data_IF_765871573013
#
_entry.id   IF_765871573013
#
_cell.length_a   1.000
_cell.length_b   1.000
_cell.length_c   1.000
_cell.angle_alpha   90.00
_cell.angle_beta   90.00
_cell.angle_gamma   90.00
#
_symmetry.space_group_name_H-M   'P 1'
#
loop_
_entity.id
_entity.type
_entity.pdbx_description
1 polymer ?
#
# COMPACT_ATOMS: atom_id res chain seq x y z
N UNK A 1 15.73 17.54 1.27
CA UNK A 1 14.63 17.43 2.41
C UNK A 1 13.87 16.21 2.07
N UNK A 2 12.96 15.37 2.87
CA UNK A 2 12.42 14.84 1.83
C UNK A 2 11.21 14.53 2.71
N UNK A 3 10.05 14.51 1.95
CA UNK A 3 8.56 13.94 2.42
C UNK A 3 8.29 12.70 1.98
N UNK A 4 7.65 11.80 3.42
CA UNK A 4 7.89 10.82 3.67
C UNK A 4 6.15 10.79 3.71
N UNK A 5 5.20 9.78 2.60
CA UNK A 5 3.91 9.25 2.67
C UNK A 5 3.94 7.72 2.65
N UNK A 6 3.28 7.70 3.97
CA UNK A 6 2.96 5.92 4.44
C UNK A 6 1.72 6.06 4.21
N UNK A 7 1.00 5.40 2.99
CA UNK A 7 -0.05 4.26 2.65
C UNK A 7 -0.16 3.84 3.87
N UNK A 8 -1.28 3.89 5.05
CA UNK A 8 -1.43 2.82 5.58
C UNK A 8 -3.26 2.22 5.39
N UNK A 9 -3.43 1.15 4.50
CA UNK A 9 -4.62 0.72 4.27
C UNK A 9 -5.57 0.35 5.38
N UNK A 10 -6.81 1.01 4.87
CA UNK A 10 -7.92 0.73 5.91
C UNK A 10 -7.13 1.17 7.22
N UNK A 11 -6.77 2.43 7.75
CA UNK A 11 -6.50 3.19 8.42
C UNK A 11 -7.43 3.96 8.92
N UNK A 12 -8.15 3.68 9.90
CA UNK A 12 -9.84 4.05 10.19
C UNK A 12 -9.77 5.42 11.72
N UNK A 13 -10.37 6.38 11.18
CA UNK A 13 -10.36 7.36 12.21
C UNK A 13 -11.17 7.14 13.35
N UNK A 14 -11.76 6.53 13.43
CA UNK A 14 -12.65 6.04 14.68
C UNK A 14 -11.62 5.01 15.62
N UNK A 15 -11.03 3.94 14.92
CA UNK A 15 -9.98 3.01 15.61
C UNK A 15 -8.47 4.31 16.22
N UNK A 16 -8.15 5.10 15.97
CA UNK A 16 -7.14 5.38 16.05
C UNK A 16 -7.53 6.98 17.94
N UNK A 17 -6.90 6.86 18.60
CA UNK A 17 -6.74 7.82 19.06
C UNK A 17 -5.31 8.38 19.94
N UNK A 18 -6.03 9.66 20.27
CA UNK A 18 -4.33 10.84 20.39
C UNK A 18 -3.68 10.00 21.59
N UNK A 19 -4.43 9.84 22.68
CA UNK A 19 -3.36 9.17 24.07
C UNK A 19 -2.52 8.19 23.50
N UNK A 20 -3.14 6.92 22.71
CA UNK A 20 -2.43 5.57 22.53
C UNK A 20 -2.34 5.44 21.46
N UNK A 21 -2.15 6.54 20.22
CA UNK A 21 -1.83 6.43 19.20
C UNK A 21 -1.27 7.37 19.09
N UNK A 22 -0.16 8.02 19.57
CA UNK A 22 0.79 9.56 19.01
C UNK A 22 1.20 9.61 17.77
N UNK A 23 1.94 8.66 17.32
CA UNK A 23 2.06 8.29 16.33
C UNK A 23 1.50 7.96 14.64
N UNK A 24 0.49 7.82 14.84
CA UNK A 24 -0.81 7.56 13.89
C UNK A 24 -1.58 9.01 13.68
N UNK A 25 -1.86 9.50 14.88
CA UNK A 25 -2.08 11.22 14.75
C UNK A 25 -1.34 12.14 14.67
N UNK A 26 -0.21 11.79 15.06
CA UNK A 26 0.93 12.37 14.55
C UNK A 26 0.52 14.46 15.14
N UNK A 27 0.82 15.63 14.45
CA UNK A 27 0.93 16.37 15.27
C UNK A 27 -0.42 17.15 14.59
N UNK A 28 -0.75 16.88 13.57
CA UNK A 28 -2.50 17.29 12.95
C UNK A 28 -3.33 15.71 12.50
N UNK A 29 -4.12 15.64 12.23
CA UNK A 29 -5.33 14.46 11.94
C UNK A 29 -6.57 15.07 11.77
N UNK A 30 -7.32 14.55 10.66
CA UNK A 30 -8.60 14.12 10.73
C UNK A 30 -9.11 12.96 9.46
N UNK A 31 -10.24 12.66 9.40
CA UNK A 31 -11.11 11.59 9.35
C UNK A 31 -11.33 12.82 7.61
N UNK A 32 -11.08 11.73 6.21
CA UNK A 32 -11.78 12.49 5.07
C UNK A 32 -12.53 11.50 4.39
N UNK A 33 -13.25 12.15 3.66
CA UNK A 33 -14.39 11.23 2.56
C UNK A 33 -13.36 10.49 1.46
N UNK A 34 -14.10 9.41 0.84
CA UNK A 34 -13.54 8.54 0.36
C UNK A 34 -14.36 7.95 -0.69
N UNK A 35 -14.03 7.40 -1.85
CA UNK A 35 -15.17 6.71 -3.15
C UNK A 35 -15.37 5.08 -3.11
N UNK A 36 -16.76 5.29 -2.96
CA UNK A 36 -17.43 3.75 -3.16
C UNK A 36 -17.54 3.29 -4.04
N UNK A 37 -17.09 2.41 -4.60
CA UNK A 37 -16.49 1.55 -5.48
C UNK A 37 -17.85 1.32 -6.19
N UNK A 38 -18.00 0.87 -7.38
CA UNK A 38 -19.73 0.05 -7.98
C UNK A 38 -19.62 -1.03 -7.49
N UNK A 39 -19.22 -1.99 -6.81
CA UNK A 39 -19.37 -2.68 -6.22
C UNK A 39 -20.09 -2.71 -4.44
N UNK A 40 -20.18 -1.36 -4.37
CA UNK A 40 -21.02 -0.82 -3.03
C UNK A 40 -20.02 -0.86 -1.71
N UNK A 41 -18.80 -0.86 -1.74
CA UNK A 41 -17.64 -0.90 -0.81
C UNK A 41 -16.47 -0.06 -1.62
N UNK A 42 -15.59 1.06 -1.00
CA UNK A 42 -14.14 1.72 -0.89
C UNK A 42 -13.36 0.24 -1.91
N UNK A 43 -12.78 0.48 -2.60
CA UNK A 43 -11.55 -0.29 -2.58
C UNK A 43 -10.48 0.05 -2.92
N UNK A 44 -9.13 -0.50 -2.57
CA UNK A 44 -7.78 -0.30 -3.10
C UNK A 44 -7.64 -0.50 -4.54
N UNK A 45 -8.07 -1.36 -5.21
CA UNK A 45 -7.61 -1.22 -6.74
C UNK A 45 -8.12 -0.01 -7.21
N UNK A 46 -9.04 0.96 -6.84
CA UNK A 46 -9.47 2.10 -7.62
C UNK A 46 -8.77 3.36 -7.06
N UNK A 47 -8.53 3.21 -5.23
CA UNK A 47 -8.66 4.39 -4.65
C UNK A 47 -6.72 4.69 -4.38
N UNK A 48 -6.16 3.58 -4.87
CA UNK A 48 -4.60 3.95 -4.42
C UNK A 48 -4.29 5.29 -6.21
N UNK A 49 -4.61 4.14 -7.11
CA UNK A 49 -4.82 5.36 -8.17
C UNK A 49 -5.19 6.74 -8.41
N UNK A 50 -6.26 6.47 -7.39
CA UNK A 50 -6.66 8.33 -7.12
C UNK A 50 -5.51 8.75 -6.24
N UNK A 51 -5.33 8.59 -4.90
CA UNK A 51 -4.45 9.03 -4.29
C UNK A 51 -3.12 9.52 -4.99
N UNK A 52 -2.81 8.63 -6.08
CA UNK A 52 -1.00 9.26 -6.50
C UNK A 52 -1.63 10.06 -7.68
N UNK A 53 -2.62 10.35 -8.11
CA UNK A 53 -3.38 10.81 -9.28
C UNK A 53 -4.62 12.18 -9.42
N UNK A 54 -4.83 12.50 -8.44
CA UNK A 54 -5.34 13.32 -7.42
C UNK A 54 -7.06 13.04 -8.72
N UNK A 55 -7.21 12.35 -9.50
CA UNK A 55 -8.43 11.50 -10.39
C UNK A 55 -9.23 10.92 -9.71
N UNK A 56 -10.52 11.18 -9.73
CA UNK A 56 -11.58 9.59 -9.95
C UNK A 56 -11.34 8.41 -10.68
N UNK A 57 -11.84 7.37 -10.33
CA UNK A 57 -11.78 6.39 -11.14
C UNK A 57 -11.97 6.03 -12.57
N UNK A 58 -13.45 6.90 -12.53
CA UNK A 58 -13.56 7.27 -14.08
C UNK A 58 -12.77 7.89 -14.91
N UNK A 59 -11.87 8.85 -14.27
CA UNK A 59 -10.71 9.80 -14.96
C UNK A 59 -9.62 9.14 -14.99
N UNK A 60 -9.13 7.92 -14.17
CA UNK A 60 -7.41 7.53 -14.55
C UNK A 60 -7.90 6.13 -14.82
N UNK A 61 -9.03 5.54 -15.03
CA UNK A 61 -9.92 4.82 -15.71
C UNK A 61 -9.19 3.02 -15.05
N UNK A 62 -8.69 3.06 -13.71
CA UNK A 62 -8.57 1.75 -13.21
C UNK A 62 -9.86 1.68 -12.02
N UNK A 63 -10.38 0.99 -12.70
CA UNK A 63 -12.00 0.46 -11.72
C UNK A 63 -12.15 -1.03 -11.59
N UNK A 64 -13.22 -1.17 -10.82
CA UNK A 64 -13.64 -2.37 -10.60
C UNK A 64 -15.14 -2.98 -11.48
N UNK A 65 -14.70 -3.60 -12.19
CA UNK A 65 -16.10 -3.49 -13.68
C UNK A 65 -17.45 -4.74 -12.30
N UNK A 66 -18.48 -4.34 -12.93
CA UNK A 66 -19.74 -4.77 -12.17
C UNK A 66 -20.17 -6.14 -12.69
N UNK A 67 -19.28 -6.93 -11.58
CA UNK A 67 -19.25 -8.79 -12.04
C UNK A 67 -18.44 -9.11 -12.82
N UNK A 68 -17.59 -10.17 -12.14
CA UNK A 68 -17.06 -11.23 -12.44
C UNK A 68 -16.28 -10.93 -13.50
N UNK A 69 -14.81 -10.67 -13.61
CA UNK A 69 -13.86 -10.97 -14.57
C UNK A 69 -12.49 -10.65 -14.63
N UNK A 70 -11.57 -10.97 -13.96
CA UNK A 70 -10.86 -12.61 -15.09
C UNK A 70 -10.51 -11.42 -16.37
N UNK A 71 -9.17 -10.89 -16.25
CA UNK A 71 -8.60 -10.86 -17.32
C UNK A 71 -7.29 -11.77 -18.19
N UNK A 72 -7.64 -13.01 -18.25
CA UNK A 72 -6.68 -13.77 -19.02
C UNK A 72 -7.73 -14.04 -20.49
N UNK A 73 -6.32 -13.23 -21.32
CA UNK A 73 -7.07 -13.98 -22.70
C UNK A 73 -7.20 -15.76 -23.01
N UNK A 74 -6.70 -16.31 -22.44
CA UNK A 74 -7.06 -17.91 -22.75
C UNK A 74 -8.69 -18.21 -21.84
N UNK A 75 -8.94 -17.28 -21.24
CA UNK A 75 -10.56 -17.58 -20.47
C UNK A 75 -11.41 -17.28 -21.41
N UNK A 76 -10.97 -16.07 -22.03
CA UNK A 76 -12.24 -15.96 -23.78
C UNK A 76 -12.46 -17.14 -24.44
N UNK A 77 -11.16 -17.99 -24.36
CA UNK A 77 -11.73 -19.77 -25.23
C UNK A 77 -12.37 -20.66 -25.20
N UNK A 78 -12.49 -20.44 -23.60
CA UNK A 78 -13.64 -21.37 -22.26
C UNK A 78 -14.57 -20.84 -21.87
N UNK A 79 -14.76 -19.59 -21.77
CA UNK A 79 -16.02 -18.93 -21.02
C UNK A 79 -17.26 -19.02 -21.76
N UNK A 80 -17.12 -19.18 -23.03
CA UNK A 80 -18.39 -19.26 -24.38
C UNK A 80 -19.17 -20.42 -23.89
N UNK A 81 -18.30 -21.38 -23.27
CA UNK A 81 -19.43 -22.41 -22.80
C UNK A 81 -19.82 -22.57 -21.99
N UNK A 82 -19.44 -21.93 -21.00
CA UNK A 82 -19.68 -22.53 -19.39
C UNK A 82 -20.43 -21.40 -18.92
N UNK A 83 -20.83 -20.26 -19.37
CA UNK A 83 -22.46 -19.41 -18.83
C UNK A 83 -23.71 -20.25 -18.97
N UNK A 84 -23.37 -21.52 -19.90
CA UNK A 84 -25.03 -22.15 -20.20
C UNK A 84 -24.56 -23.54 -19.41
N UNK A 85 -23.78 -23.88 -18.89
CA UNK A 85 -23.50 -25.11 -18.19
C UNK A 85 -23.37 -25.66 -16.54
N UNK A 86 -22.69 -24.30 -16.42
CA UNK A 86 -22.25 -24.16 -14.59
C UNK A 86 -23.31 -23.30 -13.80
N UNK A 87 -24.16 -23.96 -12.82
CA UNK A 87 -24.51 -23.11 -11.96
C UNK A 87 -23.77 -21.90 -10.93
N UNK A 88 -24.45 -20.50 -11.10
CA UNK A 88 -23.46 -19.67 -10.90
C UNK A 88 -22.23 -19.55 -9.46
N UNK A 89 -22.90 -20.91 -7.99
CA UNK A 89 -22.08 -20.63 -7.11
C UNK A 89 -21.20 -21.75 -7.37
N UNK A 90 -21.49 -22.72 -8.98
CA UNK A 90 -19.96 -23.37 -9.19
C UNK A 90 -19.25 -22.67 -9.41
N UNK A 91 -19.28 -21.20 -10.34
CA UNK A 91 -18.58 -20.59 -11.22
C UNK A 91 -17.87 -19.34 -10.07
N UNK A 92 -18.12 -18.73 -9.03
CA UNK A 92 -17.64 -18.54 -7.77
C UNK A 92 -17.13 -19.38 -7.29
N UNK A 93 -17.22 -20.31 -7.06
CA UNK A 93 -16.12 -21.41 -6.62
C UNK A 93 -14.64 -21.90 -6.85
N UNK A 94 -14.87 -22.13 -8.29
CA UNK A 94 -14.13 -22.01 -9.66
C UNK A 94 -12.86 -20.92 -9.62
N UNK A 95 -13.88 -19.72 -9.50
CA UNK A 95 -13.58 -18.03 -9.71
C UNK A 95 -12.50 -17.98 -8.33
N UNK A 96 -13.16 -18.02 -7.10
CA UNK A 96 -12.38 -18.02 -5.66
C UNK A 96 -10.90 -19.34 -6.18
N UNK A 97 -11.49 -20.16 -6.59
CA UNK A 97 -10.19 -21.05 -6.43
C UNK A 97 -9.34 -20.68 -7.31
N UNK A 98 -8.88 -20.08 -8.76
CA UNK A 98 -8.39 -19.52 -9.89
C UNK A 98 -7.93 -18.32 -8.78
N UNK A 99 -8.44 -17.56 -8.26
CA UNK A 99 -7.82 -15.99 -8.16
C UNK A 99 -6.91 -16.40 -6.69
N UNK A 100 -7.30 -17.64 -5.88
CA UNK A 100 -6.34 -18.06 -5.22
C UNK A 100 -5.03 -18.70 -5.40
N UNK A 101 -5.18 -19.41 -6.60
CA UNK A 101 -4.42 -20.63 -7.36
C UNK A 101 -3.81 -20.00 -8.78
N UNK A 102 -4.50 -18.69 -8.97
CA UNK A 102 -3.73 -18.35 -11.04
C UNK A 102 -2.88 -17.32 -9.97
N UNK A 103 -2.09 -17.20 -9.88
CA UNK A 103 -0.94 -15.59 -10.23
C UNK A 103 -1.24 -14.77 -11.72
N UNK A 104 -3.03 -14.08 -11.80
CA UNK A 104 -3.46 -12.85 -12.28
C UNK A 104 -3.48 -12.01 -10.78
N UNK A 105 -1.88 -10.75 -10.76
CA UNK A 105 -1.80 -10.18 -9.60
C UNK A 105 -3.06 -9.18 -10.24
N UNK A 106 -4.19 -8.84 -9.38
CA UNK A 106 -4.79 -7.99 -9.29
C UNK A 106 -4.90 -6.57 -9.34
N UNK A 107 -3.72 -6.08 -9.31
CA UNK A 107 -2.93 -4.37 -8.34
C UNK A 107 -1.82 -4.56 -9.29
N UNK A 108 -1.33 -4.99 -10.03
CA UNK A 108 -0.15 -4.90 -11.05
C UNK A 108 -0.22 -3.74 -12.24
N UNK A 109 -0.66 -3.05 -12.26
CA UNK A 109 -0.45 -1.86 -13.54
C UNK A 109 0.98 -1.29 -13.38
N UNK A 110 1.33 -1.50 -14.50
CA UNK A 110 2.94 -0.98 -14.62
C UNK A 110 2.69 0.80 -14.52
N UNK A 111 3.83 1.43 -14.00
CA UNK A 111 4.00 2.70 -13.51
C UNK A 111 3.93 3.78 -15.15
N UNK A 112 4.01 2.77 -16.44
CA UNK A 112 4.20 3.26 -17.45
C UNK A 112 2.44 3.44 -18.29
N UNK A 113 1.91 2.68 -17.63
CA UNK A 113 -0.15 2.92 -17.45
C UNK A 113 0.19 4.55 -18.01
N UNK A 114 0.21 5.59 -16.76
CA UNK A 114 -0.34 6.41 -16.21
C UNK A 114 0.50 7.51 -17.47
N UNK A 115 1.79 7.72 -17.95
CA UNK A 115 2.64 8.08 -18.59
C UNK A 115 1.73 7.72 -20.25
N UNK A 116 1.39 6.66 -20.63
CA UNK A 116 1.11 6.32 -21.79
C UNK A 116 -0.30 6.97 -21.74
N UNK A 117 -1.12 7.35 -21.07
CA UNK A 117 -2.73 7.82 -21.17
C UNK A 117 -2.15 9.23 -20.91
N UNK A 118 -0.96 10.05 -20.72
CA UNK A 118 -0.88 11.49 -20.27
C UNK A 118 -1.85 11.46 -19.13
N UNK A 119 -1.87 11.05 -17.61
CA UNK A 119 -2.04 10.68 -16.72
C UNK A 119 -0.81 11.04 -15.82
N UNK A 120 -0.63 11.94 -14.97
CA UNK A 120 0.43 12.89 -13.95
C UNK A 120 -0.02 12.38 -12.60
N UNK A 121 1.50 11.42 -11.96
CA UNK A 121 1.19 11.02 -10.56
C UNK A 121 1.74 11.81 -9.79
N UNK A 122 1.95 11.99 -8.44
CA UNK A 122 2.96 12.40 -7.55
C UNK A 122 4.54 11.74 -7.72
N UNK A 123 4.36 11.31 -8.54
CA UNK A 123 6.27 10.37 -8.68
C UNK A 123 6.66 11.21 -10.06
N UNK A 124 5.83 11.93 -10.86
CA UNK A 124 6.73 12.67 -12.29
C UNK A 124 7.14 14.37 -11.36
N UNK A 125 8.43 14.42 -12.71
CA UNK A 125 8.85 15.47 -11.92
C UNK A 125 9.90 15.58 -11.30
N UNK A 126 9.97 14.07 -10.61
CA UNK A 126 11.12 14.83 -9.23
C UNK A 126 11.76 13.08 -8.99
N UNK A 127 12.75 13.17 -8.23
CA UNK A 127 13.57 11.90 -7.39
C UNK A 127 12.67 11.70 -6.43
N UNK A 128 11.79 10.26 -6.78
CA UNK A 128 10.65 9.38 -6.19
C UNK A 128 11.11 8.19 -5.71
N UNK A 129 10.97 7.58 -4.77
CA UNK A 129 10.94 6.22 -3.95
C UNK A 129 9.91 5.82 -3.86
N UNK A 130 8.94 5.46 -5.32
CA UNK A 130 7.65 4.33 -4.74
C UNK A 130 7.86 3.14 -4.20
N UNK A 131 6.92 2.43 -3.35
CA UNK A 131 7.57 1.37 -2.58
C UNK A 131 6.03 0.37 -2.57
N UNK A 132 6.02 -0.46 -3.11
CA UNK A 132 4.50 -1.15 -3.14
C UNK A 132 3.45 -0.46 -3.08
N UNK A 133 3.67 0.96 -3.90
CA UNK A 133 1.92 1.46 -4.48
C UNK A 133 1.23 0.86 -5.01
N UNK A 134 0.05 0.50 -5.13
CA UNK A 134 -0.95 -0.58 -5.49
C UNK A 134 -1.24 0.08 -6.94
N UNK A 135 -1.24 -0.97 -7.99
CA UNK A 135 -1.66 -0.28 -9.48
C UNK A 135 -0.53 0.62 -9.90
N UNK A 136 0.88 0.88 -9.30
CA UNK A 136 2.09 1.40 -9.81
C UNK A 136 3.37 0.62 -9.94
N UNK A 137 3.69 0.04 -10.49
CA UNK A 137 4.53 -1.39 -10.87
C UNK A 137 5.51 -0.99 -11.54
N UNK A 138 6.83 -0.36 -10.83
CA UNK A 138 8.46 0.08 -11.63
C UNK A 138 8.61 -1.05 -11.85
N UNK A 139 8.83 -1.81 -11.36
CA UNK A 139 9.96 -3.05 -12.07
C UNK A 139 8.54 -4.03 -12.00
N UNK A 140 8.42 -4.25 -13.18
CA UNK A 140 7.49 -5.28 -13.59
C UNK A 140 8.18 -7.06 -13.47
N UNK A 141 9.29 -6.83 -13.35
CA UNK A 141 10.13 -8.09 -13.77
C UNK A 141 10.71 -8.59 -11.96
N UNK A 142 10.30 -7.41 -10.84
CA UNK A 142 10.63 -7.71 -9.60
C UNK A 142 9.59 -8.33 -9.13
N UNK A 143 9.91 -9.47 -8.50
CA UNK A 143 8.27 -10.09 -7.24
C UNK A 143 8.56 -8.52 -6.10
N UNK A 144 7.58 -8.23 -5.94
CA UNK A 144 7.27 -7.41 -4.22
C UNK A 144 7.14 -8.48 -3.41
N UNK A 145 7.81 -8.62 -2.09
CA UNK A 145 8.29 -9.44 -0.98
C UNK A 145 6.41 -9.22 -0.36
N UNK A 146 5.59 -8.71 -0.32
CA UNK A 146 4.36 -8.32 0.44
C UNK A 146 4.10 -9.82 -0.51
N UNK A 147 3.34 -9.00 -1.97
CA UNK A 147 3.37 -10.41 -2.63
C UNK A 147 3.32 -11.72 -3.06
N UNK A 148 4.99 -12.06 -2.58
CA UNK A 148 5.06 -13.14 -1.95
C UNK A 148 4.91 -13.89 -1.06
N UNK A 149 4.60 -12.48 -0.09
CA UNK A 149 4.07 -12.96 1.42
C UNK A 149 2.54 -13.92 1.38
N UNK A 150 1.82 -12.53 0.62
CA UNK A 150 0.23 -13.08 0.61
C UNK A 150 -0.11 -14.49 0.16
N UNK A 151 0.94 -14.44 -1.79
CA UNK A 151 0.85 -15.93 -2.23
C UNK A 151 0.96 -17.23 -1.75
N UNK A 152 1.64 -16.97 -0.45
CA UNK A 152 2.33 -18.14 0.63
C UNK A 152 1.08 -18.50 1.65
N UNK A 153 0.16 -17.32 2.14
CA UNK A 153 -1.05 -17.58 2.91
C UNK A 153 -1.59 -18.67 3.20
N UNK A 154 -1.90 -19.55 1.65
CA UNK A 154 -3.00 -20.36 1.70
C UNK A 154 -3.78 -20.30 2.45
N UNK A 155 -4.26 -21.12 3.13
CA UNK A 155 -5.50 -21.29 4.32
C UNK A 155 -5.81 -20.37 5.46
N UNK A 156 -4.91 -19.79 5.45
CA UNK A 156 -4.33 -18.33 6.75
C UNK A 156 -5.17 -16.81 5.91
N UNK A 157 -5.72 -17.18 4.43
CA UNK A 157 -6.64 -15.95 4.00
C UNK A 157 -7.27 -16.74 2.83
N UNK A 158 -8.44 -17.13 3.30
CA UNK A 158 -9.33 -17.79 2.68
C UNK A 158 -10.44 -17.00 2.19
N UNK A 159 -10.98 -16.92 1.19
CA UNK A 159 -12.05 -16.07 1.00
C UNK A 159 -13.33 -17.39 1.31
N UNK A 160 -14.18 -16.54 1.94
CA UNK A 160 -15.77 -16.91 2.19
C UNK A 160 -16.76 -15.69 2.26
N UNK A 161 -17.42 -15.73 1.51
CA UNK A 161 -18.48 -14.98 1.05
C UNK A 161 -19.59 -15.06 2.27
N UNK A 162 -19.50 -16.26 3.08
CA UNK A 162 -20.33 -16.13 3.74
C UNK A 162 -20.00 -15.60 5.45
N UNK A 163 -18.51 -15.65 5.25
CA UNK A 163 -17.95 -14.66 6.52
C UNK A 163 -18.60 -12.92 6.55
N UNK A 164 -18.53 -12.60 7.52
CA UNK A 164 -18.67 -10.95 7.88
C UNK A 164 -17.43 -10.20 6.69
N UNK A 165 -16.65 -10.46 7.09
CA UNK A 165 -15.67 -9.86 6.27
C UNK A 165 -14.96 -10.58 5.04
N UNK A 166 -16.09 -11.06 4.04
CA UNK A 166 -15.40 -11.89 2.85
C UNK A 166 -14.67 -13.18 3.17
N UNK A 167 -13.61 -13.00 4.42
CA UNK A 167 -12.64 -14.35 4.11
C UNK A 167 -12.79 -14.46 5.84
N UNK A 168 -12.12 -15.78 6.32
CA UNK A 168 -11.53 -16.97 6.91
C UNK A 168 -10.42 -16.84 6.78
N UNK A 169 -10.03 -17.43 8.61
CA UNK A 169 -8.53 -17.55 8.75
C UNK A 169 -8.39 -18.97 9.51
N UNK A 170 -7.94 -20.10 9.12
CA UNK A 170 -7.65 -21.15 9.98
C UNK A 170 -6.31 -21.16 11.06
N UNK A 171 -5.52 -20.45 11.09
CA UNK A 171 -4.79 -19.60 12.73
C UNK A 171 -4.98 -18.18 12.51
N UNK A 172 -5.92 -17.38 12.72
CA UNK A 172 -5.89 -15.53 12.88
C UNK A 172 -4.46 -15.23 13.48
N UNK A 173 -3.99 -15.87 14.59
CA UNK A 173 -2.74 -15.54 15.18
C UNK A 173 -1.32 -15.62 14.17
N UNK A 174 -1.21 -16.69 13.66
CA UNK A 174 -0.45 -16.87 12.69
C UNK A 174 -0.19 -15.97 11.30
N UNK A 175 -2.12 -15.48 10.74
CA UNK A 175 -1.89 -14.87 9.84
C UNK A 175 -1.73 -13.25 10.37
N UNK A 176 -2.23 -12.83 11.70
CA UNK A 176 -1.67 -11.43 11.98
C UNK A 176 -0.27 -11.17 11.90
N UNK A 177 0.75 -12.34 12.13
CA UNK A 177 2.16 -12.70 12.20
C UNK A 177 2.65 -11.86 11.17
N UNK A 178 1.94 -12.78 10.07
CA UNK A 178 2.42 -12.35 8.40
C UNK A 178 2.02 -11.53 7.82
N UNK A 179 0.71 -10.53 8.54
CA UNK A 179 0.56 -9.11 8.17
C UNK A 179 1.19 -7.91 8.73
N UNK A 180 1.47 -8.29 10.09
CA UNK A 180 2.75 -7.70 10.66
C UNK A 180 4.04 -7.34 9.96
N UNK A 181 4.69 -8.80 9.76
CA UNK A 181 5.74 -9.03 8.73
C UNK A 181 6.02 -7.95 7.55
N UNK A 182 4.33 -7.72 7.49
CA UNK A 182 4.51 -7.23 5.57
C UNK A 182 4.64 -6.15 5.74
N UNK A 183 3.80 -5.50 6.64
CA UNK A 183 4.01 -4.05 7.41
C UNK A 183 5.51 -3.39 7.94
N UNK A 184 6.42 -4.76 8.57
CA UNK A 184 7.65 -3.85 9.07
C UNK A 184 8.43 -4.03 7.47
N UNK A 185 8.74 -4.93 6.53
CA UNK A 185 8.89 -4.79 5.31
C UNK A 185 8.96 -3.49 4.53
N UNK A 186 7.38 -2.97 4.54
CA UNK A 186 7.37 -1.49 3.91
C UNK A 186 8.21 -0.26 4.72
N UNK A 187 7.49 -0.46 5.92
CA UNK A 187 8.27 0.42 6.75
C UNK A 187 10.09 0.46 6.89
N UNK A 188 10.06 -0.36 6.97
CA UNK A 188 11.59 -0.61 6.89
C UNK A 188 12.43 -0.02 5.53
N UNK A 189 11.73 -0.45 4.42
CA UNK A 189 11.98 0.04 3.02
C UNK A 189 11.65 1.58 2.91
N UNK A 190 10.83 2.24 3.75
CA UNK A 190 10.12 3.79 3.71
C UNK A 190 11.46 4.17 4.69
N UNK A 191 12.36 3.88 6.07
CA UNK A 191 13.25 4.47 6.61
C UNK A 191 14.30 4.53 5.45
N UNK A 192 14.94 3.33 5.07
CA UNK A 192 16.00 3.26 4.09
C UNK A 192 15.91 4.30 2.87
N UNK A 193 14.83 4.24 2.42
CA UNK A 193 14.36 5.20 1.68
C UNK A 193 14.76 7.17 1.90
N UNK A 194 14.27 7.37 2.95
CA UNK A 194 14.62 8.33 3.92
C UNK A 194 15.88 8.21 4.23
N UNK A 195 16.68 7.53 4.87
CA UNK A 195 18.16 7.76 5.40
C UNK A 195 18.69 7.63 4.75
N UNK A 196 18.45 7.32 3.10
CA UNK A 196 19.52 7.40 1.80
C UNK A 196 19.41 9.10 1.23
N UNK A 197 18.54 10.31 1.61
CA UNK A 197 18.56 11.29 0.96
C UNK A 197 18.78 11.33 -0.23
N UNK A 198 18.74 10.66 -1.02
CA UNK A 198 18.60 10.57 -2.57
C UNK A 198 17.39 10.61 -3.05
N UNK A 199 16.11 11.36 -2.59
CA UNK A 199 14.96 11.22 -2.52
C UNK A 199 14.00 12.76 -2.05
N UNK A 200 13.19 13.53 -3.00
CA UNK A 200 12.53 14.21 -2.29
C UNK A 200 11.55 13.87 -2.42
N UNK A 201 10.82 12.51 -2.50
CA UNK A 201 9.19 12.28 -2.13
C UNK A 201 9.49 10.30 -1.89
N UNK A 202 9.49 9.53 -0.67
CA UNK A 202 9.70 8.44 -0.43
C UNK A 202 7.94 8.28 -0.16
N UNK A 203 7.44 7.22 -0.81
CA UNK A 203 5.82 6.90 -1.14
C UNK A 203 6.03 5.58 -0.72
N UNK A 204 5.45 4.92 0.34
CA UNK A 204 5.36 3.50 0.57
C UNK A 204 4.17 3.06 1.49
N UNK A 205 3.34 2.17 0.42
CA UNK A 205 2.39 1.43 1.21
C UNK A 205 2.17 -0.09 1.90
N UNK A 206 1.08 -0.26 2.63
CA UNK A 206 1.40 -1.30 3.14
C UNK A 206 -0.55 -1.83 3.58
N UNK A 207 -0.81 -3.06 3.13
CA UNK A 207 -1.83 -3.44 3.56
C UNK A 207 -2.34 -4.23 5.56
N UNK A 208 -1.26 -3.81 6.21
CA UNK A 208 -1.20 -4.97 6.97
C UNK A 208 -2.65 -5.08 7.99
N UNK A 209 -2.70 -3.58 8.00
CA UNK A 209 -4.14 -3.47 9.27
C UNK A 209 -5.38 -3.78 8.42
N UNK A 210 -6.03 -3.74 7.14
CA UNK A 210 -6.90 -4.11 6.30
C UNK A 210 -7.00 -5.39 6.24
N UNK A 211 -5.84 -6.16 5.85
CA UNK A 211 -5.64 -7.81 6.56
C UNK A 211 -6.21 -8.94 7.38
N UNK A 212 -5.79 -7.79 8.50
CA UNK A 212 -5.77 -8.14 9.94
C UNK A 212 -7.32 -7.78 10.11
N UNK A 213 -7.91 -6.57 9.83
CA UNK A 213 -8.99 -6.08 9.95
C UNK A 213 -10.28 -7.17 9.44
N UNK A 214 -9.66 -7.65 8.22
CA UNK A 214 -11.16 -8.46 7.85
C UNK A 214 -11.03 -9.79 8.50
N UNK A 215 -10.16 -10.40 9.12
CA UNK A 215 -9.84 -11.67 9.63
C UNK A 215 -10.20 -11.43 11.27
N UNK A 216 -10.14 -10.09 11.50
CA UNK A 216 -9.86 -10.05 13.36
C UNK A 216 -10.96 -9.80 13.77
N UNK A 217 -12.31 -9.13 13.39
CA UNK A 217 -13.66 -8.61 13.44
C UNK A 217 -14.09 -9.85 14.98
N UNK A 218 -14.07 -11.12 14.83
CA UNK A 218 -14.06 -11.92 16.03
C UNK A 218 -13.19 -11.95 17.35
N UNK A 219 -12.34 -11.14 16.95
CA UNK A 219 -11.18 -11.33 18.27
C UNK A 219 -10.96 -9.69 18.00
N UNK A 220 -11.60 -8.44 18.31
CA UNK A 220 -11.04 -7.38 18.48
C UNK A 220 -9.39 -6.81 19.12
N UNK A 221 -9.13 -8.16 20.04
CA UNK A 221 -7.72 -7.36 20.66
C UNK A 221 -6.85 -7.50 19.40
N UNK A 222 -6.64 -8.47 18.67
CA UNK A 222 -6.09 -8.49 17.18
C UNK A 222 -5.75 -6.93 16.47
N UNK A 223 -6.88 -6.88 16.05
CA UNK A 223 -7.14 -5.78 15.38
C UNK A 223 -6.17 -4.16 16.52
N UNK A 224 -6.14 -4.12 17.69
CA UNK A 224 -6.00 -3.05 18.30
C UNK A 224 -4.55 -3.22 19.03
N UNK A 225 -4.40 -4.76 18.88
CA UNK A 225 -2.74 -4.73 19.09
C UNK A 225 -1.81 -4.71 17.57
N UNK A 226 -2.33 -4.74 16.89
CA UNK A 226 -1.97 -4.19 15.24
C UNK A 226 -1.96 -2.70 15.33
N UNK A 227 -2.87 -1.86 15.91
CA UNK A 227 -2.68 -0.80 15.21
C UNK A 227 -1.81 0.17 16.66
N UNK A 228 -1.77 -0.67 17.80
CA UNK A 228 -0.96 0.21 18.28
C UNK A 228 0.59 -0.74 18.05
N UNK A 229 0.89 -1.43 17.48
CA UNK A 229 2.19 -2.09 17.21
C UNK A 229 2.64 -1.38 15.73
N UNK A 230 1.35 -0.76 14.74
CA UNK A 230 2.15 0.41 13.91
C UNK A 230 2.14 1.60 14.17
N UNK A 231 1.19 2.26 15.27
CA UNK A 231 1.78 3.16 15.78
C UNK A 231 3.42 3.43 16.23
N UNK A 232 3.85 2.32 17.13
CA UNK A 232 5.32 2.05 16.87
C UNK A 232 6.29 1.92 16.08
N UNK A 233 6.11 1.36 15.30
CA UNK A 233 6.56 1.43 14.18
C UNK A 233 6.86 2.78 12.96
N UNK A 234 5.31 3.28 12.95
CA UNK A 234 5.37 4.83 12.79
C UNK A 234 6.29 6.00 13.18
N UNK A 235 6.36 5.48 14.78
CA UNK A 235 7.12 6.48 15.56
C UNK A 235 8.38 5.67 15.24
N UNK A 236 9.31 4.71 15.10
CA UNK A 236 10.31 4.85 14.22
C UNK A 236 10.51 5.11 12.73
N UNK A 237 9.74 5.76 11.84
CA UNK A 237 9.86 6.62 10.84
C UNK A 237 10.02 7.85 11.41
N UNK A 238 9.33 8.27 12.17
CA UNK A 238 9.43 9.86 12.84
C UNK A 238 10.50 10.18 13.57
N UNK A 239 11.10 9.19 13.98
CA UNK A 239 12.55 8.92 14.86
C UNK A 239 13.59 9.21 13.61
N UNK A 240 13.41 8.83 12.86
CA UNK A 240 14.57 8.96 11.63
C UNK A 240 14.33 10.14 10.80
N UNK A 241 13.42 10.92 10.58
CA UNK A 241 13.37 12.53 10.54
C UNK A 241 14.59 13.26 10.58
N UNK A 242 14.91 14.24 9.86
CA UNK A 242 15.32 15.52 10.31
C UNK A 242 14.49 16.73 10.28
N UNK A 243 14.67 17.72 11.23
CA UNK A 243 14.44 19.08 11.18
C UNK A 243 13.78 19.14 9.63
N UNK A 244 13.89 19.42 8.92
CA UNK A 244 13.27 19.85 8.00
C UNK A 244 12.88 18.40 6.86
N UNK A 245 12.68 17.66 7.47
CA UNK A 245 11.72 16.78 6.41
C UNK A 245 10.20 16.53 7.61
N UNK A 246 9.27 15.82 6.62
CA UNK A 246 8.37 15.57 6.89
C UNK A 246 7.75 14.62 6.53
N UNK A 247 6.52 14.20 7.10
CA UNK A 247 5.67 12.85 7.41
C UNK A 247 4.30 13.01 7.16
N UNK A 248 3.25 12.71 5.95
CA UNK A 248 2.12 12.23 5.80
C UNK A 248 1.70 10.76 5.78
N UNK A 249 0.68 10.08 6.87
CA UNK A 249 -0.19 9.03 6.91
C UNK A 249 -1.54 9.90 5.83
N UNK A 250 -1.20 8.40 5.16
CA UNK A 250 -2.76 8.61 4.38
C UNK A 250 -3.36 6.88 4.31
N UNK A 251 -4.51 6.86 4.26
CA UNK A 251 -5.33 5.96 4.07
C UNK A 251 -6.53 5.94 2.97
N UNK A 252 -6.80 5.11 2.12
CA UNK A 252 -7.68 5.04 1.02
C UNK A 252 -9.37 4.69 1.85
N UNK A 253 -9.28 4.03 3.08
CA UNK A 253 -10.56 4.03 3.80
C UNK A 253 -10.29 3.70 5.00
N UNK A 254 -11.23 3.43 5.78
CA UNK A 254 -11.56 2.33 7.06
C UNK A 254 -11.63 1.49 7.27
N UNK A 255 -11.93 0.54 7.85
CA UNK A 255 -12.16 -1.04 8.40
C UNK A 255 -12.83 -1.23 9.75
N UNK A 256 -13.96 -1.40 9.83
CA UNK A 256 -14.41 -1.85 11.14
C UNK A 256 -15.06 -2.88 11.06
N UNK A 257 -15.45 -4.00 12.28
CA UNK A 257 -16.21 -5.17 12.12
C UNK A 257 -15.55 -5.86 11.46
N UNK A 258 -14.80 -5.65 10.30
CA UNK A 258 -14.74 -6.86 9.04
C UNK A 258 -14.78 -6.13 7.83
N UNK A 259 -15.25 -5.03 7.55
CA UNK A 259 -16.07 -3.88 6.71
C UNK A 259 -15.69 -2.90 6.53
N UNK A 260 -15.02 -2.46 5.03
CA UNK A 260 -14.66 -0.98 4.42
C UNK A 260 -15.85 -0.23 4.84
N UNK A 261 -15.26 0.83 5.55
CA UNK A 261 -15.58 1.93 6.24
C UNK A 261 -15.88 3.14 4.72
N UNK A 262 -16.66 4.20 5.13
CA UNK A 262 -16.48 5.00 3.35
C UNK A 262 -16.34 6.10 4.63
N UNK A 263 -15.42 5.85 4.92
CA UNK A 263 -14.44 6.82 5.40
C UNK A 263 -12.83 7.26 5.67
N UNK A 264 -12.16 7.29 5.09
CA UNK A 264 -10.66 7.72 5.13
C UNK A 264 -10.01 8.48 6.30
N UNK A 265 -8.38 8.44 5.85
CA UNK A 265 -7.66 9.06 7.59
C UNK A 265 -6.74 9.91 6.57
N UNK A 266 -6.38 11.05 7.73
CA UNK A 266 -5.07 11.64 6.99
C UNK A 266 -4.36 12.39 8.06
N UNK A 267 -2.85 12.38 8.34
CA UNK A 267 -2.11 12.67 9.72
C UNK A 267 -1.26 13.10 9.24
N UNK A 268 -0.16 14.22 9.72
CA UNK A 268 0.79 14.61 9.47
C UNK A 268 1.64 15.38 10.49
N UNK A 269 2.62 15.65 10.15
CA UNK A 269 4.06 16.31 11.27
C UNK A 269 3.49 17.66 10.90
N UNK A 270 3.35 18.03 9.75
CA UNK A 270 2.81 19.44 9.43
C UNK A 270 1.55 20.00 9.30
N UNK A 271 0.83 20.59 10.12
CA UNK A 271 -0.35 20.75 10.24
C UNK A 271 -0.85 21.43 8.73
N UNK A 272 0.02 22.13 7.72
CA UNK A 272 0.00 22.80 6.60
C UNK A 272 -0.46 21.48 5.36
N UNK A 273 0.14 20.50 5.81
CA UNK A 273 -0.24 19.21 4.89
C UNK A 273 -1.48 18.49 4.74
N UNK A 274 -2.28 18.82 5.60
CA UNK A 274 -3.17 17.84 5.86
C UNK A 274 -4.74 18.97 5.72
N UNK A 275 -4.69 20.41 6.22
CA UNK A 275 -5.45 21.83 6.18
C UNK A 275 -6.25 21.42 5.08
N UNK A 276 -5.83 21.16 3.89
CA UNK A 276 -6.97 21.55 2.78
C UNK A 276 -6.91 19.88 1.76
N UNK A 277 -6.84 18.81 2.64
CA UNK A 277 -7.42 17.34 2.39
C UNK A 277 -8.78 17.25 2.85
N UNK A 278 -9.74 17.30 1.86
CA UNK A 278 -11.31 17.18 2.64
C UNK A 278 -11.28 15.53 2.13
N UNK A 279 -10.57 14.89 0.98
CA UNK A 279 -11.14 13.68 0.73
C UNK A 279 -9.60 12.89 -0.14
N UNK A 280 -9.81 11.58 -0.52
CA UNK A 280 -8.94 11.09 -1.48
C UNK A 280 -7.81 11.75 -2.74
N UNK A 281 -8.75 12.32 -3.58
CA UNK A 281 -8.74 13.02 -4.50
C UNK A 281 -7.76 14.14 -4.05
N UNK A 282 -8.00 14.88 -2.94
CA UNK A 282 -6.47 16.13 -2.45
C UNK A 282 -5.70 15.88 -2.02
N UNK A 283 -5.36 14.96 -1.48
CA UNK A 283 -4.24 14.12 -1.12
C UNK A 283 -2.61 14.26 -2.65
N UNK A 284 -3.58 14.26 -3.85
CA UNK A 284 -2.08 14.62 -4.50
C UNK A 284 -1.49 16.68 -4.49
N UNK A 285 -3.08 16.98 -4.69
CA UNK A 285 -1.86 18.44 -4.94
C UNK A 285 -2.01 19.20 -3.23
N UNK A 286 -1.69 18.32 -2.20
CA UNK A 286 -1.42 18.24 -1.09
C UNK A 286 -0.17 17.80 -1.22
N UNK A 287 0.43 16.80 -1.34
CA UNK A 287 1.87 16.30 -2.06
C UNK A 287 2.61 17.25 -3.13
N UNK A 288 1.95 17.62 -3.65
CA UNK A 288 2.85 18.63 -4.97
C UNK A 288 2.82 19.87 -4.45
N UNK A 289 1.71 20.78 -4.01
CA UNK A 289 1.96 22.16 -2.96
C UNK A 289 3.21 21.76 -2.05
N UNK A 290 3.19 20.88 -0.87
CA UNK A 290 4.80 20.10 -0.14
C UNK A 290 5.67 20.92 -0.92
N UNK A 291 6.51 20.05 -2.21
CA UNK A 291 7.29 19.72 -2.59
C UNK A 291 7.55 20.66 -3.57
N UNK A 292 6.69 21.62 -3.80
CA UNK A 292 6.47 23.15 -5.02
C UNK A 292 7.92 23.90 -4.77
N UNK A 293 8.01 24.42 -3.62
CA UNK A 293 9.11 25.14 -3.27
C UNK A 293 10.69 24.96 -3.42
N UNK A 294 10.42 23.59 -3.66
CA UNK A 294 11.91 23.08 -3.95
C UNK A 294 12.92 23.17 -2.61
N UNK A 295 12.15 23.08 -1.33
CA UNK A 295 12.85 22.70 0.12
C UNK A 295 13.45 21.69 -0.38
N UNK A 296 12.75 20.83 -0.73
CA UNK A 296 13.02 18.95 -1.11
C UNK A 296 14.09 18.56 -1.76
N UNK A 297 15.08 19.36 -2.30
CA UNK A 297 16.08 19.13 -3.18
C UNK A 297 17.12 17.73 -2.34
N UNK A 298 17.22 16.93 -3.07
CA UNK A 298 17.97 15.52 -2.64
C UNK A 298 20.04 16.45 -2.05
N UNK A 299 20.30 15.82 -0.57
CA UNK A 299 21.48 16.07 -0.02
C UNK A 299 22.65 15.43 -1.05
N UNK A 300 22.24 14.37 -1.80
CA UNK A 300 22.67 12.90 -2.20
C UNK A 300 23.55 12.26 -1.66
N UNK A 301 23.91 11.22 -1.92
CA UNK A 301 24.41 10.18 -1.35
C UNK A 301 25.78 10.34 -0.71
N UNK A 302 26.32 10.61 0.05
CA UNK A 302 28.07 10.94 1.02
C UNK A 302 28.87 9.81 0.41
N UNK A 303 28.84 9.00 0.26
CA UNK A 303 29.03 7.23 -0.39
C UNK A 303 29.18 7.28 -1.83
N UNK A 304 28.64 7.90 -2.55
CA UNK A 304 28.09 7.93 -4.00
C UNK A 304 29.95 8.30 -4.74
N UNK A 305 30.52 9.05 -3.99
CA UNK A 305 31.74 9.86 -4.89
C UNK A 305 33.11 8.62 -4.19
N UNK A 306 32.86 7.88 -3.52
CA UNK A 306 34.02 6.83 -3.16
C UNK A 306 34.43 5.93 -4.29
N UNK A 307 35.79 6.36 -5.32
CA UNK A 307 36.60 5.83 -6.50
C UNK A 307 36.10 3.72 -6.80
N UNK A 308 35.54 3.44 -7.62
CA UNK A 308 35.37 1.93 -7.87
C UNK A 308 36.45 1.52 -7.70
N UNK A 309 37.40 1.54 -6.44
CA UNK A 309 38.88 1.39 -6.70
C UNK A 309 38.99 0.03 -5.73
N UNK A 310 39.32 -0.96 -7.01
CA UNK A 310 39.47 -2.56 -6.27
C UNK A 310 38.34 -3.22 -5.91
N UNK A 311 37.70 -3.84 -6.78
CA UNK A 311 36.65 -5.01 -6.63
C UNK A 311 37.43 -6.33 -6.79
N UNK A 312 39.32 -6.28 -7.16
CA UNK A 312 39.74 -7.40 -6.64
C UNK A 312 40.10 -7.31 -5.17
N UNK A 313 40.23 -6.53 -4.63
CA UNK A 313 40.41 -6.27 -3.39
C UNK A 313 39.86 -7.27 -2.10
N UNK A 314 38.30 -6.54 -2.47
CA UNK A 314 37.22 -7.11 -2.12
C UNK A 314 37.14 -8.62 -3.04
N UNK A 315 37.08 -9.26 -3.45
CA UNK A 315 36.78 -10.35 -4.63
C UNK A 315 38.07 -11.42 -3.25
N UNK A 316 39.16 -10.65 -2.91
CA UNK A 316 40.43 -11.53 -2.84
C UNK A 316 40.11 -11.83 -0.95
N UNK A 317 39.81 -10.66 -0.32
CA UNK A 317 39.29 -10.31 0.57
C UNK A 317 38.37 -11.44 1.36
N UNK A 318 36.96 -11.24 0.22
CA UNK A 318 35.97 -12.94 -0.08
C UNK A 318 36.50 -13.87 0.35
N UNK A 319 37.20 -14.35 -0.45
CA UNK A 319 38.17 -15.52 -0.86
C UNK A 319 38.53 -16.05 0.37
N UNK A 320 39.85 -15.00 1.14
CA UNK A 320 40.43 -15.09 2.08
C UNK A 320 39.73 -15.77 3.62
N UNK A 321 38.41 -15.02 3.41
CA UNK A 321 37.51 -15.38 4.51
C UNK A 321 36.35 -16.39 4.57
N UNK A 322 36.99 -17.16 3.09
CA UNK A 322 36.17 -18.36 2.75
C UNK A 322 34.19 -18.08 2.28
N UNK A 323 33.93 -16.60 1.95
CA UNK A 323 32.47 -16.41 1.66
C UNK A 323 32.57 -16.60 -0.13
N UNK A 324 33.71 -17.09 -0.82
CA UNK A 324 34.12 -17.87 -1.85
C UNK A 324 34.41 -18.65 -2.41
#
# INVERSE_FOLDING_TARGET
>A
MTLVVLGLDALDPDLVDAAEHPNLTLDAHHGIETIVSVAGEPSTHELWPTIITGLTPEEHGLKLDDGVAWENPLLRFGSTAADYVLPDALQTKIGAWLLTNTGEDAFREPASYYGERGIETVFDGRSAKPIGVPNYVVDTDAEDREHQLRRSMGDLFERDPDATGGHTSSDPVEFYERCMEMGMVRLARARRGLRSREYELVFAYTSAIDLIGHVSYANPGLQADAYAELDEFVGEVKADLGGDDDLLLVSDHGLQEGLHTDEAMVAATDPGLVDDVDSVTDVKAAIDAALADGAHEPAGNPHRGGDAGDSEAVRQQLEDLGYM
#
